data_IF_464772925211
#
_entry.id   IF_464772925211
#
_cell.length_a   1.000
_cell.length_b   1.000
_cell.length_c   1.000
_cell.angle_alpha   90.00
_cell.angle_beta   90.00
_cell.angle_gamma   90.00
#
_symmetry.space_group_name_H-M   'P 1'
#
loop_
_entity.id
_entity.type
_entity.pdbx_description
1 polymer ?
#
# COMPACT_ATOMS: atom_id res chain seq x y z
N UNK A 1 12.97 8.41 32.38
CA UNK A 1 12.28 7.44 32.00
C UNK A 1 13.03 7.11 30.53
N UNK A 2 13.23 5.57 30.63
CA UNK A 2 13.97 5.15 29.55
C UNK A 2 12.69 4.93 28.31
N UNK A 3 13.32 5.60 27.44
CA UNK A 3 12.11 5.75 26.07
C UNK A 3 11.65 3.99 25.71
N UNK A 4 10.48 3.52 25.38
CA UNK A 4 9.94 2.28 24.83
C UNK A 4 10.79 2.06 23.64
N UNK A 5 10.80 1.08 23.70
CA UNK A 5 11.82 0.69 22.35
C UNK A 5 10.95 -0.18 21.40
N UNK A 6 11.29 -0.08 20.02
CA UNK A 6 10.18 -0.37 18.76
C UNK A 6 11.11 -1.85 18.49
N UNK A 7 10.31 -3.00 18.42
CA UNK A 7 11.30 -4.15 17.84
C UNK A 7 10.76 -4.94 16.47
N UNK A 8 11.51 -4.96 15.68
CA UNK A 8 11.35 -5.90 14.75
C UNK A 8 12.00 -7.07 14.54
N UNK A 9 11.04 -8.24 14.14
CA UNK A 9 11.79 -9.60 14.14
C UNK A 9 12.02 -10.11 12.48
N UNK A 10 13.54 -10.69 12.27
CA UNK A 10 13.80 -10.80 11.30
C UNK A 10 14.07 -12.46 11.37
N UNK A 11 13.38 -12.92 10.59
CA UNK A 11 13.39 -14.44 10.59
C UNK A 11 13.95 -14.97 8.95
N UNK A 12 14.51 -16.05 9.31
CA UNK A 12 15.45 -16.93 8.00
C UNK A 12 16.13 -17.90 8.23
N UNK A 13 16.47 -18.44 7.61
CA UNK A 13 16.71 -20.27 7.23
C UNK A 13 18.39 -20.16 7.27
N UNK A 14 19.06 -19.24 7.43
CA UNK A 14 20.41 -18.72 7.79
C UNK A 14 20.98 -17.38 8.61
N UNK A 15 21.93 -17.65 9.91
CA UNK A 15 22.10 -16.07 9.89
C UNK A 15 23.15 -15.28 9.03
N UNK A 16 23.65 -15.35 7.69
CA UNK A 16 24.47 -15.21 6.60
C UNK A 16 23.04 -13.99 6.37
N UNK A 17 22.26 -14.89 5.26
CA UNK A 17 20.82 -14.00 4.59
C UNK A 17 20.60 -13.01 5.41
N UNK A 18 20.32 -13.51 6.60
CA UNK A 18 19.47 -12.17 7.80
C UNK A 18 20.60 -11.12 7.83
N UNK A 19 21.65 -11.02 7.95
CA UNK A 19 22.27 -9.94 8.30
C UNK A 19 22.41 -9.35 6.74
N UNK A 20 23.19 -9.84 5.84
CA UNK A 20 22.89 -9.48 4.73
C UNK A 20 21.37 -8.49 4.33
N UNK A 21 20.06 -8.62 4.38
CA UNK A 21 19.20 -8.16 5.06
C UNK A 21 19.12 -6.93 5.76
N UNK A 22 19.58 -7.02 6.72
CA UNK A 22 19.63 -6.24 7.95
C UNK A 22 20.30 -4.92 7.36
N UNK A 23 21.70 -5.67 6.92
CA UNK A 23 22.74 -4.31 6.42
C UNK A 23 22.45 -3.84 5.47
N UNK A 24 21.82 -4.29 4.80
CA UNK A 24 20.86 -3.46 3.53
C UNK A 24 19.88 -2.34 3.66
N UNK A 25 19.22 -2.91 4.70
CA UNK A 25 18.32 -1.85 5.91
C UNK A 25 18.77 -0.49 5.95
N UNK A 26 20.03 -1.14 7.21
CA UNK A 26 20.76 0.17 7.68
C UNK A 26 21.33 1.05 7.14
N UNK A 27 21.58 0.30 5.68
CA UNK A 27 22.70 1.24 4.46
C UNK A 27 21.47 2.46 3.74
N UNK A 28 20.32 2.28 3.81
CA UNK A 28 19.31 2.19 3.32
C UNK A 28 19.00 3.75 4.07
N UNK A 29 18.58 3.29 5.56
CA UNK A 29 18.41 4.74 6.40
C UNK A 29 19.87 5.13 6.91
N UNK A 30 20.60 5.41 5.59
CA UNK A 30 21.92 6.10 5.97
C UNK A 30 22.50 6.02 7.53
N UNK A 31 22.52 4.67 7.96
CA UNK A 31 23.40 4.59 9.14
C UNK A 31 24.78 3.72 8.96
N UNK A 32 25.75 4.24 8.15
CA UNK A 32 27.11 3.97 7.68
C UNK A 32 27.78 3.19 8.91
N UNK A 33 27.12 3.01 10.30
CA UNK A 33 28.05 3.14 10.89
C UNK A 33 28.50 1.71 11.03
N UNK A 34 29.67 1.04 9.75
CA UNK A 34 30.44 -0.14 9.59
C UNK A 34 31.20 -0.67 11.29
N UNK A 35 30.30 0.16 12.53
CA UNK A 35 30.71 -0.62 13.77
C UNK A 35 30.50 -2.11 13.47
N UNK A 36 31.68 -3.05 12.97
CA UNK A 36 31.96 -4.35 13.10
C UNK A 36 30.52 -4.80 13.67
N UNK A 37 29.95 -5.47 13.40
CA UNK A 37 28.69 -7.12 14.40
C UNK A 37 29.18 -7.66 14.79
N UNK A 38 29.68 -7.66 16.11
CA UNK A 38 30.13 -8.42 16.79
C UNK A 38 28.73 -9.36 17.08
N UNK A 39 29.26 -10.85 17.17
CA UNK A 39 28.27 -11.94 16.89
C UNK A 39 26.98 -11.74 17.60
N UNK A 40 27.15 -10.99 18.63
CA UNK A 40 26.02 -10.88 19.42
C UNK A 40 25.52 -9.44 19.71
N UNK A 41 25.87 -8.42 19.13
CA UNK A 41 25.73 -7.36 18.85
C UNK A 41 24.28 -6.66 18.26
N UNK A 42 23.29 -6.44 18.76
CA UNK A 42 21.74 -5.75 18.45
C UNK A 42 22.07 -4.88 17.35
N UNK A 43 21.94 -5.05 15.83
CA UNK A 43 21.20 -4.46 14.83
C UNK A 43 20.08 -3.56 15.27
N UNK A 44 20.72 -2.38 15.18
CA UNK A 44 19.70 -1.03 15.46
C UNK A 44 19.33 -0.56 13.82
N UNK A 45 17.92 -0.41 13.88
CA UNK A 45 17.46 0.74 12.58
C UNK A 45 16.41 2.09 13.17
N UNK A 46 17.90 2.80 12.54
CA UNK A 46 17.07 4.43 13.08
C UNK A 46 15.87 4.96 11.46
N UNK A 47 14.72 4.57 11.34
CA UNK A 47 14.15 4.83 10.86
C UNK A 47 13.73 6.33 10.81
N UNK A 48 14.20 7.30 9.87
CA UNK A 48 13.77 8.69 9.30
C UNK A 48 12.85 8.65 8.28
N UNK A 49 11.99 9.43 8.38
CA UNK A 49 10.97 10.02 7.12
C UNK A 49 10.68 11.34 7.58
N UNK A 50 10.01 12.34 6.64
CA UNK A 50 9.88 13.09 7.21
C UNK A 50 8.86 14.00 7.98
N UNK A 51 8.36 12.71 8.26
CA UNK A 51 7.15 13.53 10.04
C UNK A 51 7.72 12.68 11.16
N UNK A 52 8.66 11.87 10.71
CA UNK A 52 9.25 11.40 12.36
C UNK A 52 10.44 10.56 12.11
N UNK A 53 11.46 10.09 13.58
CA UNK A 53 12.55 9.54 13.67
C UNK A 53 11.66 8.25 14.67
N UNK A 54 12.47 7.32 14.42
CA UNK A 54 12.07 5.68 15.30
C UNK A 54 13.41 4.71 15.35
N UNK A 55 13.90 4.85 16.24
CA UNK A 55 15.08 3.80 16.57
C UNK A 55 14.02 2.14 17.30
N UNK A 56 14.46 1.67 16.49
CA UNK A 56 14.11 0.07 16.03
C UNK A 56 15.02 -0.87 16.02
N UNK A 57 14.86 -1.61 17.15
CA UNK A 57 15.28 -2.76 17.60
C UNK A 57 15.68 -4.29 16.65
N UNK A 58 16.65 -4.66 15.89
CA UNK A 58 16.15 -5.47 14.61
C UNK A 58 16.92 -7.52 15.41
N UNK A 59 15.71 -7.94 15.62
CA UNK A 59 16.18 -9.31 16.39
C UNK A 59 16.16 -10.18 15.11
N UNK A 60 17.60 -10.85 14.69
CA UNK A 60 17.84 -11.76 14.33
C UNK A 60 17.33 -13.12 14.39
N UNK A 61 16.79 -14.16 13.99
CA UNK A 61 16.64 -15.34 14.35
C UNK A 61 16.72 -16.21 13.13
N UNK A 62 17.32 -17.48 13.43
CA UNK A 62 17.39 -18.48 12.01
C UNK A 62 16.32 -19.44 12.43
N UNK A 63 15.84 -19.50 11.57
CA UNK A 63 14.58 -20.66 11.67
C UNK A 63 15.00 -21.90 11.39
N UNK A 64 15.36 -23.13 12.19
CA UNK A 64 15.33 -24.58 12.35
C UNK A 64 14.50 -25.43 12.73
N UNK A 65 14.29 -26.39 11.75
CA UNK A 65 12.75 -27.42 12.11
C UNK A 65 12.00 -26.80 12.55
N UNK A 66 11.40 -25.35 11.75
CA UNK A 66 9.98 -24.55 12.22
C UNK A 66 10.23 -24.18 13.36
N UNK A 67 11.61 -23.54 14.42
CA UNK A 67 11.56 -23.09 15.27
C UNK A 67 12.91 -22.23 15.70
N UNK A 68 12.26 -21.39 15.95
CA UNK A 68 13.26 -20.01 16.03
C UNK A 68 14.76 -20.36 16.92
N UNK A 69 15.61 -20.17 16.39
CA UNK A 69 16.86 -20.56 17.08
C UNK A 69 18.06 -18.72 17.04
N UNK A 70 18.16 -18.43 18.33
CA UNK A 70 17.84 -18.87 19.21
C UNK A 70 16.21 -18.74 19.65
N UNK A 71 16.01 -19.07 20.94
CA UNK A 71 14.19 -19.14 21.23
C UNK A 71 13.89 -17.18 21.08
N UNK A 72 12.90 -17.24 21.28
CA UNK A 72 12.23 -15.77 21.04
C UNK A 72 12.81 -15.20 22.73
N UNK A 73 13.63 -14.14 22.72
CA UNK A 73 13.88 -13.33 24.10
C UNK A 73 12.25 -12.25 24.42
N UNK A 74 11.50 -12.33 23.34
CA UNK A 74 10.34 -11.38 23.55
C UNK A 74 9.06 -12.56 22.97
N UNK A 75 7.93 -11.56 23.61
CA UNK A 75 6.96 -12.51 23.18
C UNK A 75 6.57 -11.72 21.89
N UNK A 76 5.82 -12.63 20.44
CA UNK A 76 5.40 -12.26 19.69
C UNK A 76 4.57 -10.65 19.73
N UNK A 77 4.09 -10.41 20.54
CA UNK A 77 3.31 -9.41 20.93
C UNK A 77 4.23 -7.83 20.77
N UNK A 78 5.39 -8.66 21.54
CA UNK A 78 6.27 -7.52 21.96
C UNK A 78 6.96 -6.60 20.44
N UNK A 79 6.87 -7.52 19.28
CA UNK A 79 7.80 -7.16 17.96
C UNK A 79 6.36 -6.40 17.34
N UNK A 80 6.53 -4.70 16.66
CA UNK A 80 5.70 -4.19 15.86
C UNK A 80 5.96 -4.98 14.41
N UNK A 81 6.62 -5.75 14.22
CA UNK A 81 6.93 -5.78 12.29
C UNK A 81 7.57 -7.38 13.08
N UNK A 82 7.13 -8.14 11.32
CA UNK A 82 8.25 -9.36 11.02
C UNK A 82 8.45 -8.94 9.72
N UNK A 83 9.52 -9.57 9.74
CA UNK A 83 10.35 -9.95 8.22
C UNK A 83 10.49 -11.30 7.86
N UNK A 84 10.17 -12.25 6.88
CA UNK A 84 10.88 -13.52 6.63
C UNK A 84 11.55 -13.56 5.60
N UNK A 85 12.84 -14.13 5.59
CA UNK A 85 13.99 -14.09 4.72
C UNK A 85 13.68 -15.54 4.32
N UNK A 86 13.39 -15.58 2.25
CA UNK A 86 13.66 -16.98 2.02
C UNK A 86 14.46 -16.83 0.92
N UNK A 87 15.31 -18.44 0.55
CA UNK A 87 15.63 -18.09 -0.70
C UNK A 87 14.53 -18.97 -1.44
N UNK A 88 14.17 -17.92 -2.61
CA UNK A 88 13.47 -18.75 -3.73
C UNK A 88 13.48 -19.71 -4.36
N UNK A 89 14.82 -19.65 -4.43
CA UNK A 89 15.47 -21.02 -5.00
C UNK A 89 15.13 -22.24 -4.48
N UNK A 90 14.67 -22.43 -2.62
CA UNK A 90 14.93 -23.64 -2.21
C UNK A 90 13.16 -23.29 -1.77
N UNK A 91 12.01 -24.29 -2.39
CA UNK A 91 11.18 -24.51 -1.84
C UNK A 91 10.70 -25.04 -0.61
N UNK A 92 11.61 -25.36 -0.59
CA UNK A 92 11.29 -26.09 1.64
C UNK A 92 11.36 -25.38 2.30
N UNK A 93 11.90 -24.14 1.95
CA UNK A 93 12.19 -22.98 3.25
C UNK A 93 10.85 -21.84 3.26
N UNK A 94 10.48 -22.39 1.81
CA UNK A 94 9.25 -21.65 1.92
C UNK A 94 8.10 -22.11 2.76
N UNK A 95 7.79 -23.40 2.73
CA UNK A 95 7.31 -24.33 3.35
C UNK A 95 7.58 -23.93 4.79
N UNK A 96 8.55 -24.40 5.26
CA UNK A 96 8.99 -24.07 6.67
C UNK A 96 8.39 -22.46 7.29
N UNK A 97 8.75 -21.64 6.75
CA UNK A 97 8.29 -20.40 6.90
C UNK A 97 6.38 -20.17 6.99
N UNK A 98 5.83 -20.60 5.75
CA UNK A 98 4.59 -20.32 6.06
C UNK A 98 3.87 -21.62 7.13
N UNK A 99 4.72 -22.27 7.44
CA UNK A 99 4.13 -23.34 8.48
C UNK A 99 4.71 -22.86 9.98
N UNK A 100 5.40 -21.88 10.02
CA UNK A 100 5.55 -21.24 11.05
C UNK A 100 4.78 -20.13 11.45
N UNK A 101 4.49 -19.13 10.16
CA UNK A 101 3.45 -18.13 10.03
C UNK A 101 2.24 -18.27 10.67
N UNK A 102 1.92 -19.52 10.47
CA UNK A 102 0.69 -20.55 10.86
C UNK A 102 0.85 -20.75 12.09
N UNK A 103 1.44 -21.38 12.56
CA UNK A 103 2.10 -21.47 14.22
C UNK A 103 1.50 -20.76 14.99
N UNK A 104 2.51 -19.41 14.72
CA UNK A 104 2.63 -18.21 15.25
C UNK A 104 1.18 -17.51 15.26
N UNK A 105 -0.08 -17.67 14.12
CA UNK A 105 -1.21 -17.33 14.67
C UNK A 105 -1.23 -15.65 13.75
N UNK A 106 -0.27 -15.75 12.70
CA UNK A 106 -0.09 -14.56 11.70
C UNK A 106 -0.81 -14.36 10.80
N UNK A 107 -1.81 -15.33 10.49
CA UNK A 107 -2.70 -15.60 9.20
C UNK A 107 -3.66 -14.16 8.90
N UNK A 108 -4.08 -13.41 9.52
CA UNK A 108 -4.91 -12.32 9.26
C UNK A 108 -4.33 -11.26 8.87
N UNK A 109 -2.48 -11.30 8.64
CA UNK A 109 -1.74 -10.52 8.54
C UNK A 109 -1.33 -10.33 7.36
N UNK A 110 -1.09 -12.07 6.90
CA UNK A 110 -0.21 -11.89 5.37
C UNK A 110 -0.97 -11.91 4.29
N UNK A 111 -1.25 -11.07 3.84
CA UNK A 111 -1.67 -11.19 2.68
C UNK A 111 -0.98 -10.34 1.36
N UNK A 112 -0.14 -9.99 1.56
CA UNK A 112 1.17 -9.24 0.43
C UNK A 112 1.59 -10.59 -0.50
N UNK A 113 0.89 -11.01 -0.76
CA UNK A 113 1.45 -12.00 -2.19
C UNK A 113 1.44 -11.22 -3.25
N UNK A 114 2.75 -10.50 -3.87
CA UNK A 114 2.74 -10.34 -4.98
C UNK A 114 2.69 -11.27 -6.15
N UNK A 115 1.43 -11.06 -7.01
CA UNK A 115 0.88 -12.23 -7.77
C UNK A 115 1.78 -11.18 -8.84
N UNK A 116 2.82 -12.11 -9.82
CA UNK A 116 3.14 -11.39 -11.33
C UNK A 116 2.25 -10.24 -12.19
N UNK A 117 1.19 -9.84 -11.72
CA UNK A 117 0.36 -8.94 -12.43
C UNK A 117 1.55 -8.28 -13.27
N UNK A 118 1.11 -8.46 -14.54
CA UNK A 118 1.79 -7.77 -15.76
C UNK A 118 1.13 -6.69 -15.89
N UNK A 119 1.86 -5.49 -15.43
CA UNK A 119 1.45 -4.10 -16.21
C UNK A 119 2.44 -2.90 -15.42
N UNK A 120 3.54 -2.81 -15.90
CA UNK A 120 4.72 -1.65 -15.59
C UNK A 120 3.91 -0.18 -15.65
N UNK A 121 2.84 -0.07 -15.46
CA UNK A 121 2.47 1.38 -15.70
C UNK A 121 2.81 2.31 -14.22
N UNK A 122 2.99 1.47 -13.02
CA UNK A 122 3.18 2.33 -11.89
C UNK A 122 4.72 1.72 -11.43
N UNK A 123 5.73 3.26 -11.33
CA UNK A 123 6.69 3.57 -11.03
C UNK A 123 6.71 3.06 -9.37
N UNK A 124 6.35 1.60 -9.12
CA UNK A 124 6.29 1.08 -7.97
C UNK A 124 7.66 0.39 -7.31
N UNK A 125 8.37 1.27 -6.19
CA UNK A 125 9.01 0.51 -5.77
C UNK A 125 9.46 -1.00 -5.29
N UNK A 126 10.48 -1.71 -5.85
CA UNK A 126 10.70 -3.05 -5.45
C UNK A 126 11.87 -3.08 -4.86
N UNK A 127 11.64 -4.98 -4.28
CA UNK A 127 12.91 -5.27 -3.64
C UNK A 127 12.94 -4.67 -2.42
N UNK A 128 14.07 -4.03 -1.54
CA UNK A 128 14.37 -3.64 -0.44
C UNK A 128 13.93 -2.27 0.08
N UNK A 129 13.73 -1.81 -0.72
CA UNK A 129 13.08 -0.38 -1.04
C UNK A 129 11.77 -0.37 -0.39
N UNK A 130 11.06 -1.49 -1.05
CA UNK A 130 9.40 -1.67 -0.87
C UNK A 130 9.29 -1.60 0.51
N UNK A 131 9.82 -2.89 0.94
CA UNK A 131 10.19 -3.65 2.09
C UNK A 131 10.61 -2.18 3.14
N UNK A 132 11.47 -1.06 2.95
CA UNK A 132 11.92 0.14 3.52
C UNK A 132 10.48 0.93 3.62
N UNK A 133 9.58 1.02 2.68
CA UNK A 133 8.75 2.20 2.49
C UNK A 133 7.70 1.40 3.40
N UNK A 134 7.62 0.15 3.32
CA UNK A 134 6.32 -0.31 4.16
C UNK A 134 6.95 -0.54 5.80
N UNK A 135 8.16 -0.51 6.07
CA UNK A 135 8.55 0.29 7.48
C UNK A 135 8.20 1.50 7.79
N UNK A 136 8.17 2.25 7.00
CA UNK A 136 7.87 3.78 7.03
C UNK A 136 6.41 4.01 7.18
N UNK A 137 5.67 3.12 6.85
CA UNK A 137 4.53 3.27 7.07
C UNK A 137 3.64 2.16 8.34
N UNK A 138 4.49 1.95 9.01
CA UNK A 138 4.34 1.07 10.38
C UNK A 138 4.46 2.02 11.48
N UNK A 139 3.43 2.17 12.50
CA UNK A 139 3.16 2.82 13.72
C UNK A 139 4.16 2.44 14.83
N UNK A 140 5.18 2.67 15.20
CA UNK A 140 6.15 1.97 15.39
C UNK A 140 6.55 2.82 17.20
N UNK A 141 6.36 2.25 18.44
CA UNK A 141 6.16 2.98 20.10
C UNK A 141 7.09 3.85 20.07
N UNK A 142 8.41 3.48 19.44
CA UNK A 142 9.87 4.83 19.88
C UNK A 142 9.47 5.77 18.92
N UNK A 143 8.55 5.92 17.95
CA UNK A 143 8.19 7.40 17.10
C UNK A 143 7.58 8.59 17.79
N UNK A 144 9.06 9.17 17.09
CA UNK A 144 9.12 11.08 18.12
C UNK A 144 8.53 11.58 16.35
N UNK A 145 8.09 12.48 16.41
CA UNK A 145 7.35 13.38 15.67
C UNK A 145 8.49 14.40 15.01
N UNK A 146 9.16 14.77 14.22
CA UNK A 146 10.08 15.42 13.95
C UNK A 146 9.24 17.24 14.07
N UNK A 147 9.95 18.09 14.66
CA UNK A 147 9.98 19.30 14.61
C UNK A 147 8.54 20.21 13.66
N UNK A 148 7.43 20.23 13.55
CA UNK A 148 6.90 20.87 12.39
C UNK A 148 7.89 22.37 12.31
N UNK A 149 8.16 21.86 10.70
CA UNK A 149 9.19 23.11 10.29
C UNK A 149 8.32 24.05 10.51
N UNK A 150 8.28 25.07 10.80
CA UNK A 150 7.38 26.53 11.42
C UNK A 150 7.61 26.67 9.99
N UNK A 151 7.33 26.88 9.19
CA UNK A 151 7.41 27.58 7.76
C UNK A 151 7.09 29.02 8.30
N UNK A 152 8.62 29.41 8.20
CA UNK A 152 8.78 30.79 8.95
C UNK A 152 8.50 31.25 7.72
N UNK A 153 7.59 31.89 8.23
CA UNK A 153 6.55 33.00 6.66
C UNK A 153 7.62 34.32 6.26
N UNK A 154 8.33 33.92 5.84
CA UNK A 154 10.02 34.83 4.86
C UNK A 154 8.82 35.22 4.09
N UNK A 155 7.89 36.75 4.71
CA UNK A 155 7.17 37.92 4.16
C UNK A 155 8.15 37.90 2.70
N UNK A 156 7.14 37.65 2.47
CA UNK A 156 7.86 37.73 0.81
C UNK A 156 7.71 39.32 0.24
N UNK A 157 8.95 39.81 0.05
CA UNK A 157 8.95 41.26 -0.69
C UNK A 157 8.62 40.52 -1.93
N UNK A 158 7.56 41.51 -2.45
CA UNK A 158 7.28 41.27 -3.77
C UNK A 158 8.14 42.05 -4.68
N UNK A 159 8.88 40.83 -5.42
CA UNK A 159 9.94 41.26 -6.58
C UNK A 159 8.47 40.85 -8.17
N UNK A 160 8.47 41.85 -8.46
CA UNK A 160 7.77 41.20 -9.84
C UNK A 160 9.09 41.07 -10.70
N UNK A 161 9.45 39.72 -10.89
CA UNK A 161 9.99 39.65 -12.20
C UNK A 161 8.94 38.93 -12.88
N UNK A 162 8.59 39.07 -14.37
CA UNK A 162 7.71 38.14 -15.16
C UNK A 162 8.69 36.87 -15.50
N UNK A 163 8.03 35.99 -15.16
CA UNK A 163 8.66 34.43 -15.95
C UNK A 163 7.18 34.01 -16.24
N UNK A 164 6.77 34.25 -17.33
CA UNK A 164 5.81 33.07 -18.23
C UNK A 164 6.52 31.86 -18.28
N UNK A 165 5.58 31.05 -17.07
CA UNK A 165 5.75 29.10 -17.50
C UNK A 165 4.68 28.72 -17.99
N UNK A 166 4.54 28.70 -19.61
CA UNK A 166 3.69 28.30 -20.07
C UNK A 166 3.28 27.15 -20.09
N UNK A 167 2.54 26.46 -18.78
CA UNK A 167 1.77 25.17 -18.61
C UNK A 167 1.28 24.20 -19.54
N UNK A 168 1.64 23.23 -20.37
CA UNK A 168 0.77 23.19 -21.59
C UNK A 168 -0.88 22.09 -20.99
N UNK A 169 -1.54 23.01 -20.64
CA UNK A 169 -3.04 22.52 -21.00
C UNK A 169 -3.28 21.86 -21.61
N UNK A 170 -2.67 22.05 -22.78
CA UNK A 170 -3.05 20.81 -23.84
C UNK A 170 -2.69 19.73 -23.79
N UNK A 171 -1.94 19.13 -23.28
CA UNK A 171 -1.38 17.81 -23.21
C UNK A 171 -2.79 16.87 -22.51
N UNK A 172 -3.29 17.34 -21.50
CA UNK A 172 -4.41 16.97 -20.35
C UNK A 172 -5.73 16.78 -21.07
N UNK A 173 -5.90 17.57 -22.24
CA UNK A 173 -7.09 17.22 -22.91
C UNK A 173 -6.83 16.29 -23.72
N UNK A 174 -5.82 16.07 -24.52
CA UNK A 174 -5.40 15.25 -25.70
C UNK A 174 -5.87 13.82 -25.47
N UNK A 175 -4.77 13.75 -23.76
CA UNK A 175 -5.44 12.38 -22.94
C UNK A 175 -6.86 11.61 -22.78
N UNK A 176 -7.69 12.84 -22.47
CA UNK A 176 -9.14 13.05 -22.22
C UNK A 176 -9.54 12.17 -23.04
N UNK A 177 -9.17 13.34 -24.68
CA UNK A 177 -9.75 12.85 -25.59
C UNK A 177 -9.45 11.34 -26.39
N UNK A 178 -8.36 10.82 -26.32
CA UNK A 178 -7.77 9.15 -26.32
C UNK A 178 -8.73 8.29 -25.86
N UNK A 179 -8.96 8.45 -24.43
CA UNK A 179 -10.04 7.63 -23.54
C UNK A 179 -11.35 7.72 -23.72
N UNK A 180 -12.16 8.58 -24.90
CA UNK A 180 -13.03 8.86 -25.33
C UNK A 180 -13.26 7.59 -26.50
N UNK A 181 -13.27 6.89 -26.20
CA UNK A 181 -13.86 5.50 -27.17
C UNK A 181 -15.04 5.66 -27.73
N UNK A 182 -14.89 5.85 -29.52
CA UNK A 182 -16.07 6.01 -29.86
C UNK A 182 -16.86 4.96 -29.98
N UNK A 183 -17.43 4.85 -28.97
CA UNK A 183 -18.89 3.70 -29.45
C UNK A 183 -19.65 3.96 -30.40
N UNK A 184 -19.37 3.21 -31.58
CA UNK A 184 -20.09 3.25 -33.09
C UNK A 184 -21.58 2.41 -32.66
N UNK A 185 -22.51 3.03 -32.95
CA UNK A 185 -23.74 2.99 -32.76
C UNK A 185 -24.07 1.75 -34.15
N UNK A 186 -23.36 0.99 -33.95
CA UNK A 186 -23.30 -0.19 -35.27
C UNK A 186 -24.56 -1.25 -34.86
N UNK A 187 -25.51 -1.04 -35.54
CA UNK A 187 -26.79 -1.73 -36.19
C UNK A 187 -26.80 -2.93 -36.00
N UNK A 188 -27.28 -3.49 -34.23
CA UNK A 188 -27.78 -5.14 -34.01
C UNK A 188 -28.97 -5.48 -34.45
N UNK A 189 -29.66 -5.60 -35.47
CA UNK A 189 -31.15 -6.02 -36.05
C UNK A 189 -30.96 -7.38 -35.95
N UNK A 190 -31.03 -7.82 -34.45
CA UNK A 190 -31.32 -9.55 -34.36
C UNK A 190 -32.72 -9.01 -33.91
N UNK A 191 -33.72 -9.88 -34.52
CA UNK A 191 -34.96 -10.32 -34.65
C UNK A 191 -34.19 -11.00 -33.59
N UNK A 192 -34.94 -11.85 -32.21
CA UNK A 192 -35.31 -12.80 -31.10
C UNK A 192 -36.37 -12.23 -30.46
N UNK A 193 -37.34 -13.13 -31.34
CA UNK A 193 -38.60 -13.29 -30.30
C UNK A 193 -37.93 -14.66 -29.74
N UNK A 194 -38.39 -14.37 -28.26
CA UNK A 194 -38.09 -15.19 -27.56
C UNK A 194 -38.27 -14.42 -25.96
N UNK A 195 -39.06 -14.69 -25.43
CA UNK A 195 -39.60 -14.71 -23.86
C UNK A 195 -39.03 -14.12 -22.79
N UNK A 196 -39.89 -13.82 -21.93
CA UNK A 196 -40.12 -12.99 -20.92
C UNK A 196 -38.98 -13.89 -19.58
N UNK A 197 -38.69 -13.51 -18.73
CA UNK A 197 -38.62 -11.92 -17.59
C UNK A 197 -37.58 -12.05 -17.02
N UNK A 198 -37.51 -10.66 -16.40
CA UNK A 198 -36.89 -10.56 -15.34
C UNK A 198 -35.33 -10.34 -15.08
N UNK A 199 -34.74 -9.08 -14.99
CA UNK A 199 -33.40 -8.21 -14.41
C UNK A 199 -32.46 -8.08 -16.10
N UNK A 200 -32.55 -8.02 -16.89
CA UNK A 200 -32.07 -6.96 -17.61
C UNK A 200 -31.77 -5.62 -16.78
N UNK A 201 -30.94 -5.58 -15.79
CA UNK A 201 -30.53 -4.23 -15.60
C UNK A 201 -30.44 -3.39 -16.87
N UNK A 202 -31.46 -2.12 -16.11
CA UNK A 202 -31.60 -1.17 -17.73
C UNK A 202 -30.18 -0.33 -17.81
N UNK A 203 -29.31 -0.76 -19.17
CA UNK A 203 -28.50 -0.25 -19.63
C UNK A 203 -27.78 1.04 -19.50
N UNK A 204 -29.20 1.45 -19.69
CA UNK A 204 -29.49 3.28 -19.53
C UNK A 204 -29.64 3.81 -18.20
N UNK A 205 -29.85 3.24 -17.10
CA UNK A 205 -29.91 3.70 -15.89
C UNK A 205 -28.54 3.36 -15.48
N UNK A 206 -27.69 2.77 -16.15
CA UNK A 206 -25.77 2.26 -15.40
C UNK A 206 -25.05 3.70 -16.83
N UNK A 207 -25.25 3.86 -17.36
CA UNK A 207 -24.49 4.35 -18.33
C UNK A 207 -25.11 5.84 -17.81
N UNK A 208 -26.32 6.24 -17.53
CA UNK A 208 -26.95 8.08 -16.48
C UNK A 208 -25.74 7.89 -15.48
N UNK A 209 -25.88 6.55 -14.55
CA UNK A 209 -24.89 6.91 -13.47
C UNK A 209 -22.86 6.94 -13.75
N UNK A 210 -22.78 6.49 -14.84
CA UNK A 210 -21.04 6.33 -15.03
C UNK A 210 -20.75 7.64 -15.10
N UNK A 211 -21.92 8.40 -16.17
CA UNK A 211 -21.81 10.03 -16.62
C UNK A 211 -22.00 11.17 -15.81
N UNK A 212 -22.59 10.50 -14.39
CA UNK A 212 -22.89 11.37 -13.08
C UNK A 212 -21.71 11.11 -12.39
N UNK A 213 -21.05 10.08 -12.24
CA UNK A 213 -19.53 10.06 -11.50
C UNK A 213 -18.31 10.69 -12.26
N UNK A 214 -18.48 10.85 -13.85
CA UNK A 214 -17.12 12.04 -14.76
C UNK A 214 -17.88 13.29 -14.13
N UNK A 215 -19.12 13.22 -14.14
CA UNK A 215 -19.47 14.59 -13.42
C UNK A 215 -19.00 15.18 -12.77
N UNK A 216 -19.15 14.54 -11.15
CA UNK A 216 -18.61 14.06 -9.55
C UNK A 216 -16.72 14.15 -9.95
N UNK A 217 -16.15 13.56 -10.49
CA UNK A 217 -14.96 13.52 -11.36
C UNK A 217 -14.29 15.10 -11.62
N UNK A 218 -15.06 15.66 -12.62
CA UNK A 218 -14.70 16.75 -13.38
C UNK A 218 -14.88 18.18 -12.49
N UNK A 219 -16.02 17.63 -12.12
CA UNK A 219 -16.61 19.47 -11.15
C UNK A 219 -16.01 18.91 -9.67
N UNK A 220 -15.28 18.20 -9.28
CA UNK A 220 -14.42 17.81 -7.86
C UNK A 220 -13.05 18.91 -7.57
N UNK A 221 -12.88 19.65 -8.47
CA UNK A 221 -11.95 20.89 -8.45
C UNK A 221 -12.52 21.98 -7.61
N UNK A 222 -13.78 22.02 -8.31
CA UNK A 222 -14.56 23.27 -7.65
C UNK A 222 -15.80 23.48 -6.57
N UNK A 223 -15.32 22.05 -6.10
CA UNK A 223 -16.22 21.36 -4.62
C UNK A 223 -15.69 21.36 -3.29
N UNK A 224 -15.94 21.70 -1.98
CA UNK A 224 -15.20 21.51 -1.17
C UNK A 224 -15.33 19.95 -0.77
N UNK A 225 -14.30 19.56 -0.05
CA UNK A 225 -14.29 18.37 0.35
C UNK A 225 -15.29 17.34 0.65
N UNK A 226 -16.27 18.24 1.87
CA UNK A 226 -17.45 17.97 2.16
C UNK A 226 -18.40 17.37 1.13
N UNK A 227 -18.50 18.08 -0.14
CA UNK A 227 -19.17 18.05 -0.61
C UNK A 227 -18.96 17.06 -1.45
N UNK A 228 -17.80 17.04 -1.94
CA UNK A 228 -17.16 15.68 -2.52
C UNK A 228 -17.32 14.40 -1.98
N UNK A 229 -17.56 14.10 -0.76
CA UNK A 229 -17.39 13.06 0.07
C UNK A 229 -18.77 12.85 -0.09
N UNK A 230 -20.41 14.04 0.10
CA UNK A 230 -21.51 13.93 -0.05
C UNK A 230 -21.74 13.15 -1.40
N UNK A 231 -21.71 13.99 -2.14
CA UNK A 231 -22.06 13.40 -3.93
C UNK A 231 -21.27 11.78 -4.35
N UNK A 232 -20.16 11.81 -3.81
CA UNK A 232 -19.70 10.19 -3.99
C UNK A 232 -20.34 8.99 -2.72
N UNK A 233 -20.71 9.31 -1.60
CA UNK A 233 -21.59 8.67 -0.86
C UNK A 233 -22.68 8.47 -1.30
N UNK A 234 -23.63 9.48 -2.00
CA UNK A 234 -24.58 9.07 -2.55
C UNK A 234 -24.39 8.70 -4.04
N UNK A 235 -23.65 8.62 -5.01
CA UNK A 235 -23.59 7.41 -6.02
C UNK A 235 -23.17 6.31 -5.52
N UNK A 236 -22.00 6.05 -4.12
CA UNK A 236 -22.02 4.46 -4.00
C UNK A 236 -23.53 4.11 -3.17
N UNK A 237 -24.56 4.61 -2.95
CA UNK A 237 -25.75 4.44 -2.31
C UNK A 237 -26.56 3.77 -3.69
N UNK A 238 -26.80 4.50 -4.86
CA UNK A 238 -27.18 4.56 -5.88
C UNK A 238 -27.11 2.97 -6.39
N UNK A 239 -25.35 3.00 -6.70
CA UNK A 239 -24.97 1.87 -7.62
C UNK A 239 -25.30 0.16 -6.55
N UNK A 240 -25.06 0.35 -4.95
CA UNK A 240 -25.49 -0.65 -4.17
C UNK A 240 -27.17 -0.78 -4.39
N UNK A 241 -27.65 -0.04 -4.07
CA UNK A 241 -29.18 -0.42 -4.97
C UNK A 241 -29.58 -1.12 -6.25
N UNK A 242 -28.95 -0.62 -7.09
CA UNK A 242 -28.81 -1.14 -8.36
C UNK A 242 -28.14 -2.64 -8.63
N UNK A 243 -27.27 -2.84 -7.49
CA UNK A 243 -26.42 -4.38 -7.68
C UNK A 243 -27.53 -5.43 -6.43
N UNK A 244 -27.89 -4.56 -5.27
CA UNK A 244 -28.34 -5.58 -4.43
C UNK A 244 -30.05 -5.90 -4.11
N UNK A 245 -30.57 -5.32 -5.05
CA UNK A 245 -32.14 -5.87 -5.45
C UNK A 245 -32.77 -7.18 -5.30
N UNK A 246 -31.60 -7.66 -5.61
CA UNK A 246 -32.34 -9.62 -6.14
C UNK A 246 -31.78 -10.54 -4.91
N UNK A 247 -31.92 -9.83 -4.05
CA UNK A 247 -32.22 -10.70 -2.66
C UNK A 247 -33.34 -11.07 -2.15
N UNK A 248 -33.74 -11.35 -2.74
CA UNK A 248 -35.82 -12.14 -3.06
C UNK A 248 -35.51 -13.84 -2.10
N UNK A 249 -35.52 -13.72 -0.92
CA UNK A 249 -35.78 -15.21 -0.54
C UNK A 249 -37.45 -15.48 -1.00
N UNK A 250 -37.04 -16.28 -2.01
CA UNK A 250 -38.42 -16.96 -1.69
C UNK A 250 -37.40 -19.17 -1.96
N UNK A 251 -37.95 -19.07 -0.76
CA UNK A 251 -37.82 -20.44 -0.01
C UNK A 251 -38.99 -21.13 0.04
N UNK A 252 -39.50 -21.42 -0.79
CA UNK A 252 -40.70 -22.77 -0.21
C UNK A 252 -40.34 -24.14 -0.33
#
# INVERSE_FOLDING_TARGET
MLGEVSRLLLLGPDKDSNLEVASKLCELCGDSTSDTLDDDKLVVLNLQTKYYHARVEVHLHQVLDNEPEPPLHHELRDYEALICVVNAKKKEQFLHMRLLTMALSLWPWTAWHTEPMIDNAIDEKQGIERVLEALHCNMWRSMEMNPSQSVTATSLQVATEDIEKKTDSSRVNTLLQALKIPGDPGTSAGNSEGDDNENDIDMNQFNALISEVQAVRNQGQLLTDEERRDRAAKVAIKLWNLLGEDSGSDSD
#
